data_IF_922030835636
#
_entry.id   IF_922030835636
#
_cell.length_a   1.000
_cell.length_b   1.000
_cell.length_c   1.000
_cell.angle_alpha   90.00
_cell.angle_beta   90.00
_cell.angle_gamma   90.00
#
_symmetry.space_group_name_H-M   'P 1'
#
loop_
_entity.id
_entity.type
_entity.pdbx_description
1 polymer ?
#
# COMPACT_ATOMS: atom_id res chain seq x y z
N UNK A 1 0.04 -3.02 -27.04
CA UNK A 1 -0.39 -1.65 -27.61
C UNK A 1 -0.93 -0.79 -26.50
N UNK A 2 -1.08 0.41 -25.80
CA UNK A 2 -1.17 0.83 -25.01
C UNK A 2 -2.63 0.96 -24.58
N UNK A 3 -3.59 0.68 -24.69
CA UNK A 3 -5.33 0.57 -24.82
C UNK A 3 -4.97 -1.31 -24.48
N UNK A 4 -4.42 -1.78 -24.83
CA UNK A 4 -4.55 -3.67 -24.06
C UNK A 4 -3.57 -3.38 -22.38
N UNK A 5 -2.63 -2.77 -22.46
CA UNK A 5 -1.53 -2.58 -21.47
C UNK A 5 -2.98 -1.96 -20.65
N UNK A 6 -3.74 -0.84 -20.78
CA UNK A 6 -4.91 -0.33 -19.61
C UNK A 6 -5.83 -1.73 -19.25
N UNK A 7 -6.31 -1.72 -20.09
CA UNK A 7 -7.09 -2.75 -19.84
C UNK A 7 -6.77 -4.24 -19.48
N UNK A 8 -5.64 -4.46 -19.31
CA UNK A 8 -4.89 -5.49 -18.36
C UNK A 8 -4.94 -4.93 -17.09
N UNK A 9 -4.39 -3.51 -16.55
CA UNK A 9 -4.70 -3.04 -15.24
C UNK A 9 -5.82 -3.14 -14.85
N UNK A 10 -6.88 -2.42 -15.94
CA UNK A 10 -8.15 -2.41 -15.24
C UNK A 10 -8.88 -3.75 -15.10
N UNK A 11 -8.44 -5.01 -15.84
CA UNK A 11 -9.08 -6.32 -15.41
C UNK A 11 -8.43 -6.91 -13.72
N UNK A 12 -6.97 -6.83 -13.14
CA UNK A 12 -6.12 -6.79 -12.53
C UNK A 12 -6.95 -6.05 -11.17
N UNK A 13 -7.19 -4.84 -11.45
CA UNK A 13 -7.64 -4.24 -10.01
C UNK A 13 -8.99 -4.43 -10.07
N UNK A 14 -10.25 -4.90 -10.75
CA UNK A 14 -11.00 -5.40 -10.74
C UNK A 14 -11.38 -6.79 -9.86
N UNK A 15 -10.19 -7.37 -10.23
CA UNK A 15 -9.91 -8.73 -9.49
C UNK A 15 -9.02 -8.69 -7.88
N UNK A 16 -8.57 -7.44 -7.84
CA UNK A 16 -8.30 -6.39 -6.71
C UNK A 16 -9.19 -6.23 -5.35
N UNK A 17 -10.09 -5.83 -6.36
CA UNK A 17 -11.21 -4.53 -5.79
C UNK A 17 -12.28 -5.98 -5.21
N UNK A 18 -12.32 -7.75 -5.84
CA UNK A 18 -13.19 -8.42 -5.53
C UNK A 18 -12.72 -9.22 -4.39
N UNK A 19 -10.99 -9.26 -4.34
CA UNK A 19 -10.04 -9.68 -3.06
C UNK A 19 -10.96 -8.55 -1.74
N UNK A 20 -10.49 -7.48 -2.05
CA UNK A 20 -10.80 -6.35 -0.82
C UNK A 20 -12.36 -6.90 -0.16
N UNK A 21 -12.89 -6.57 -1.18
CA UNK A 21 -14.85 -6.71 -0.66
C UNK A 21 -14.65 -8.07 -0.32
N UNK A 22 -14.46 -8.96 -0.34
CA UNK A 22 -14.37 -10.47 0.45
C UNK A 22 -13.61 -10.53 1.20
N UNK A 23 -12.82 -9.88 1.87
CA UNK A 23 -11.65 -9.90 2.76
C UNK A 23 -10.68 -11.12 2.82
N UNK A 24 -10.82 -11.90 1.42
CA UNK A 24 -10.15 -12.97 1.10
C UNK A 24 -8.56 -12.77 0.36
N UNK A 25 -7.57 -13.51 0.72
CA UNK A 25 -6.42 -13.15 0.29
C UNK A 25 -6.03 -11.73 0.03
N UNK A 26 -4.98 -11.65 -0.88
CA UNK A 26 -4.13 -10.46 -1.04
C UNK A 26 -4.66 -9.76 -2.24
N UNK A 27 -4.43 -8.97 -2.72
CA UNK A 27 -4.26 -8.11 -4.04
C UNK A 27 -3.04 -8.09 -4.53
N UNK A 28 -2.80 -7.92 -5.77
CA UNK A 28 -1.47 -8.07 -6.56
C UNK A 28 0.13 -6.89 -6.03
N UNK A 29 -0.86 -5.68 -5.76
CA UNK A 29 -0.25 -5.03 -5.09
C UNK A 29 0.62 -5.70 -3.32
N UNK A 30 0.37 -6.26 -2.59
CA UNK A 30 1.04 -6.77 -1.61
C UNK A 30 2.27 -6.58 -1.96
N UNK A 31 2.89 -6.52 -0.32
CA UNK A 31 4.15 -6.10 -0.83
C UNK A 31 4.76 -6.41 0.57
N UNK A 32 6.35 -7.29 0.98
CA UNK A 32 6.93 -7.75 1.78
C UNK A 32 7.37 -5.79 2.42
N UNK A 33 7.75 -5.40 3.98
CA UNK A 33 8.31 -4.41 4.36
C UNK A 33 9.01 -5.05 5.48
N UNK A 34 10.16 -4.90 5.40
CA UNK A 34 11.52 -5.30 5.68
C UNK A 34 12.94 -5.21 5.94
N UNK A 35 13.86 -5.71 6.53
CA UNK A 35 14.98 -5.24 6.55
C UNK A 35 16.13 -4.55 5.07
N UNK A 36 15.12 -5.49 4.08
CA UNK A 36 15.52 -4.93 2.25
C UNK A 36 14.62 -3.64 2.12
N UNK A 37 13.98 -3.59 3.20
CA UNK A 37 13.51 -2.04 2.83
C UNK A 37 14.59 -0.79 2.46
N UNK A 38 14.55 0.78 1.51
CA UNK A 38 15.86 1.44 2.08
C UNK A 38 15.65 2.78 3.04
N UNK A 39 14.13 2.18 3.79
CA UNK A 39 13.87 3.07 4.73
C UNK A 39 14.62 2.44 6.01
N UNK A 40 14.89 1.23 5.95
CA UNK A 40 15.38 0.41 7.14
C UNK A 40 16.23 1.27 7.70
N UNK A 41 16.36 1.23 9.22
CA UNK A 41 17.73 2.26 9.86
C UNK A 41 17.58 1.50 11.30
N UNK A 42 18.70 1.46 11.91
CA UNK A 42 18.89 0.49 13.04
C UNK A 42 18.09 0.64 14.34
N UNK A 43 17.07 1.87 14.08
CA UNK A 43 16.19 1.79 15.19
C UNK A 43 14.60 0.88 14.94
N UNK A 44 14.82 0.21 13.55
CA UNK A 44 14.08 -0.70 13.43
C UNK A 44 13.92 -2.23 13.87
N UNK A 45 14.91 -2.39 14.75
CA UNK A 45 15.67 -3.45 15.21
C UNK A 45 14.24 -3.28 16.66
N UNK A 46 13.80 -2.37 17.32
CA UNK A 46 12.93 -2.25 17.90
C UNK A 46 11.50 -2.36 17.50
N UNK A 47 10.60 -3.49 17.56
CA UNK A 47 9.55 -3.72 17.11
C UNK A 47 8.55 -2.74 17.56
N UNK A 48 8.66 -2.02 18.43
CA UNK A 48 7.32 -1.23 18.69
C UNK A 48 7.77 0.01 18.17
N UNK A 49 9.48 0.14 17.67
CA UNK A 49 9.19 1.32 16.56
C UNK A 49 9.31 1.03 15.13
N UNK A 50 8.89 -0.25 14.75
CA UNK A 50 8.57 -0.74 13.38
C UNK A 50 7.06 -0.34 13.49
N UNK A 51 6.30 -0.72 14.48
CA UNK A 51 4.76 -0.52 14.45
C UNK A 51 4.45 0.86 14.04
N UNK A 52 5.19 1.58 15.03
CA UNK A 52 4.69 3.11 15.11
C UNK A 52 5.36 3.90 13.66
N UNK A 53 6.62 3.42 13.28
CA UNK A 53 6.83 3.93 11.62
C UNK A 53 6.02 3.73 10.90
N UNK A 54 5.48 2.67 10.86
CA UNK A 54 4.12 1.79 9.84
C UNK A 54 2.97 2.87 9.85
N UNK A 55 1.95 2.44 11.15
CA UNK A 55 1.08 3.74 11.76
C UNK A 55 1.65 4.61 11.06
N UNK A 56 2.59 5.71 11.11
CA UNK A 56 3.11 6.89 10.62
C UNK A 56 2.86 7.12 9.34
N UNK A 57 3.65 6.15 8.08
CA UNK A 57 3.53 6.37 7.23
C UNK A 57 2.39 6.48 6.29
N UNK A 58 1.62 5.13 7.19
CA UNK A 58 -0.41 5.36 6.40
C UNK A 58 -0.97 6.97 7.20
N UNK A 59 -0.39 7.54 8.38
CA UNK A 59 -1.44 8.55 8.95
C UNK A 59 -0.94 9.37 7.83
N UNK A 60 0.66 9.58 7.54
CA UNK A 60 1.23 10.59 6.44
C UNK A 60 0.38 10.42 4.95
N UNK A 61 0.33 8.92 4.75
CA UNK A 61 -0.23 8.98 3.58
C UNK A 61 -2.13 9.53 3.22
N UNK A 62 -2.61 9.32 4.38
CA UNK A 62 -3.93 9.92 4.76
C UNK A 62 -4.42 11.75 4.51
N UNK A 63 -3.32 12.23 5.08
CA UNK A 63 -3.21 13.45 5.07
C UNK A 63 -2.45 14.38 3.61
N UNK A 64 -1.86 13.66 3.40
CA UNK A 64 -1.69 13.50 2.20
C UNK A 64 -2.88 13.85 0.73
N UNK A 65 -3.04 12.85 0.79
CA UNK A 65 -4.71 12.05 0.53
C UNK A 65 -6.07 14.13 0.67
N UNK A 66 -5.52 13.90 2.13
CA UNK A 66 -6.56 15.37 2.16
C UNK A 66 -6.43 16.81 1.28
N UNK A 67 -4.96 16.42 1.47
CA UNK A 67 -4.23 18.01 1.14
C UNK A 67 -4.58 18.02 0.17
N UNK A 68 -4.09 17.42 -0.91
CA UNK A 68 -3.93 17.12 -2.35
C UNK A 68 -5.38 16.73 -2.80
N UNK A 69 -5.79 15.77 -2.68
CA UNK A 69 -6.89 15.10 -3.16
C UNK A 69 -6.49 13.49 -4.37
N UNK A 70 -5.66 13.60 -4.24
CA UNK A 70 -4.72 12.28 -4.96
C UNK A 70 -3.68 11.95 -4.57
N UNK A 71 -3.14 10.67 -4.25
CA UNK A 71 -1.73 9.67 -3.76
C UNK A 71 -1.70 8.49 -4.81
N UNK A 72 -0.53 8.45 -5.63
CA UNK A 72 -0.24 7.53 -6.12
C UNK A 72 0.13 6.14 -5.80
N UNK A 73 -0.08 5.02 -5.87
CA UNK A 73 0.80 3.52 -5.07
C UNK A 73 1.95 3.87 -5.03
N UNK A 74 3.46 4.18 -5.96
CA UNK A 74 4.13 4.70 -5.94
C UNK A 74 4.71 5.47 -4.97
N UNK A 75 3.85 6.72 -4.85
CA UNK A 75 4.37 7.48 -3.94
C UNK A 75 4.21 7.15 -2.25
N UNK A 76 3.59 5.92 -1.99
CA UNK A 76 3.29 4.96 -1.01
C UNK A 76 4.59 3.99 -0.81
N UNK A 77 4.55 3.56 -1.85
CA UNK A 77 5.76 2.99 -2.12
C UNK A 77 7.04 3.46 -1.63
N UNK A 78 7.49 4.52 -1.86
CA UNK A 78 8.43 5.50 -2.16
C UNK A 78 8.90 5.67 -0.16
N UNK A 79 7.58 6.07 0.50
CA UNK A 79 7.29 6.37 1.99
C UNK A 79 7.81 5.23 2.75
N UNK A 80 7.80 3.71 1.90
CA UNK A 80 7.93 2.39 2.76
C UNK A 80 9.15 2.17 2.15
N UNK A 81 9.87 3.08 1.85
CA UNK A 81 11.38 2.30 0.83
C UNK A 81 11.17 1.00 0.12
N UNK A 82 10.49 0.87 -0.69
CA UNK A 82 9.56 -0.27 -1.74
C UNK A 82 10.07 -0.05 -2.92
N UNK A 83 10.06 -1.30 -3.77
CA UNK A 83 10.60 -0.61 -5.26
C UNK A 83 9.02 -0.09 -6.42
N UNK A 84 9.17 0.77 -6.47
CA UNK A 84 8.21 1.25 -7.63
C UNK A 84 7.35 0.28 -8.91
N UNK A 85 6.91 0.03 -9.24
CA UNK A 85 6.05 -0.61 -10.24
C UNK A 85 5.42 0.25 -11.42
N UNK A 86 5.34 -0.23 -12.37
CA UNK A 86 4.74 -0.04 -13.74
C UNK A 86 3.44 0.34 -13.48
N UNK A 87 2.66 0.00 -12.81
CA UNK A 87 1.26 -0.27 -12.04
C UNK A 87 1.11 1.00 -11.06
N UNK A 88 1.76 0.99 -10.30
CA UNK A 88 1.80 1.96 -9.19
C UNK A 88 2.22 3.37 -9.82
N UNK A 89 2.61 3.65 -10.79
CA UNK A 89 2.57 5.08 -11.45
C UNK A 89 1.14 5.56 -12.07
N UNK A 90 0.19 4.50 -11.90
CA UNK A 90 -1.29 4.62 -12.84
C UNK A 90 -2.28 4.37 -11.81
N UNK A 91 -2.35 3.72 -10.69
CA UNK A 91 -3.05 3.36 -9.49
C UNK A 91 -2.73 3.85 -8.37
N UNK A 92 -3.87 4.37 -7.59
CA UNK A 92 -3.88 5.31 -6.61
C UNK A 92 -5.33 5.29 -5.56
N UNK A 93 -5.66 6.80 -4.90
CA UNK A 93 -6.34 7.30 -4.54
C UNK A 93 -7.00 7.99 -5.12
N UNK A 94 -8.14 8.73 -5.31
CA UNK A 94 -8.61 10.01 -4.47
C UNK A 94 -9.42 10.31 -3.31
N UNK A 95 -9.33 11.73 -3.02
CA UNK A 95 -10.25 11.49 -2.08
C UNK A 95 -11.55 11.56 -1.85
N UNK A 96 -12.58 11.73 -2.94
CA UNK A 96 -13.72 11.18 -3.60
C UNK A 96 -14.21 10.02 -3.03
N UNK A 97 -12.97 8.95 -3.41
CA UNK A 97 -13.58 7.86 -3.30
C UNK A 97 -13.31 7.16 -2.27
N UNK A 98 -12.39 7.49 -1.48
CA UNK A 98 -11.52 6.78 -0.64
C UNK A 98 -11.94 7.57 1.00
N UNK A 99 -12.40 6.34 1.75
CA UNK A 99 -12.81 6.76 3.35
C UNK A 99 -10.99 6.96 3.43
N UNK A 100 -10.53 5.87 3.50
CA UNK A 100 -9.34 6.11 4.83
C UNK A 100 -8.15 5.14 3.32
N UNK A 101 -7.37 4.96 3.34
CA UNK A 101 -5.86 4.39 2.79
C UNK A 101 -5.45 3.48 3.93
N UNK A 102 -5.38 2.05 3.81
CA UNK A 102 -5.29 0.93 4.46
C UNK A 102 -4.25 0.10 3.71
N UNK A 103 -3.12 0.06 4.91
CA UNK A 103 -1.93 -0.89 4.85
C UNK A 103 -2.34 -2.64 5.32
N UNK A 104 -3.22 -2.66 5.52
CA UNK A 104 -3.64 -4.06 6.10
C UNK A 104 -2.40 -4.12 7.15
N UNK A 105 -2.26 -3.76 8.42
CA UNK A 105 -1.00 -3.66 9.60
C UNK A 105 -1.78 -4.57 10.51
N UNK A 106 -2.85 -4.85 10.96
CA UNK A 106 -3.47 -5.51 11.72
C UNK A 106 -3.94 -6.90 11.09
N UNK A 107 -3.38 -7.07 9.70
CA UNK A 107 -4.68 -8.43 9.52
C UNK A 107 -3.50 -9.52 10.28
N UNK A 108 -4.40 -10.63 9.89
CA UNK A 108 -3.58 -11.93 10.80
C UNK A 108 -2.01 -12.08 10.23
N UNK A 109 -1.97 -12.36 9.20
CA UNK A 109 -0.55 -12.35 8.60
C UNK A 109 0.96 -11.39 8.93
N UNK A 110 0.03 -10.63 9.77
CA UNK A 110 1.11 -9.68 10.54
C UNK A 110 1.38 -9.65 12.12
N UNK A 111 0.40 -11.29 12.79
CA UNK A 111 0.62 -11.22 14.08
C UNK A 111 1.68 -11.46 14.73
N UNK A 112 2.52 -11.88 13.95
CA UNK A 112 4.36 -12.37 14.35
C UNK A 112 4.81 -11.10 14.32
N UNK A 113 4.83 -10.17 13.67
CA UNK A 113 5.46 -8.89 13.37
C UNK A 113 4.83 -7.94 14.02
N UNK A 114 3.50 -7.83 14.82
CA UNK A 114 3.51 -7.15 15.52
C UNK A 114 3.74 -7.24 17.42
N UNK A 115 3.69 -9.13 16.87
CA UNK A 115 4.45 -9.15 18.77
C UNK A 115 5.57 -9.21 18.60
N UNK A 116 6.87 -8.91 17.86
CA UNK A 116 7.81 -8.96 17.83
C UNK A 116 8.85 -10.28 17.46
N UNK A 117 7.77 -11.36 17.15
CA UNK A 117 8.63 -12.73 16.40
C UNK A 117 8.93 -12.65 15.23
N UNK A 118 8.52 -11.12 14.12
CA UNK A 118 9.74 -11.52 13.04
C UNK A 118 10.02 -9.85 12.17
N UNK A 119 10.77 -9.62 11.50
CA UNK A 119 11.19 -8.51 11.27
C UNK A 119 10.21 -7.73 9.86
N UNK A 120 9.02 -8.95 9.35
CA UNK A 120 8.58 -8.63 8.27
C UNK A 120 7.04 -8.60 8.19
N UNK A 121 6.84 -7.66 7.96
CA UNK A 121 5.14 -7.48 7.64
C UNK A 121 5.12 -7.86 6.27
N UNK A 122 3.96 -8.39 6.09
CA UNK A 122 2.90 -8.22 4.48
C UNK A 122 2.22 -6.98 4.99
N UNK A 123 2.50 -6.07 3.62
CA UNK A 123 1.38 -5.04 3.52
C UNK A 123 0.58 -5.23 2.43
N UNK A 124 -0.84 -4.33 2.43
CA UNK A 124 -1.67 -4.67 0.88
C UNK A 124 -2.12 -3.25 1.20
N UNK A 125 -2.68 -2.68 -0.23
CA UNK A 125 -2.91 -1.33 -0.39
C UNK A 125 -4.56 -1.51 -0.94
N UNK A 126 -5.30 -1.06 -0.39
CA UNK A 126 -6.75 -0.62 -0.80
C UNK A 126 -7.30 0.54 -1.47
N UNK A 127 -6.10 0.57 -2.96
CA UNK A 127 -5.96 1.09 -4.19
C UNK A 127 -7.67 1.37 -4.53
N UNK A 128 -7.63 2.83 -5.23
CA UNK A 128 -9.48 2.91 -5.94
C UNK A 128 -9.38 1.94 -7.47
N UNK A 129 -8.51 2.36 -7.67
CA UNK A 129 -7.99 1.88 -9.07
C UNK A 129 -6.87 2.60 -9.70
N UNK A 130 -7.09 2.63 -11.18
CA UNK A 130 -6.57 3.69 -12.20
C UNK A 130 -7.18 5.10 -11.55
N UNK A 131 -6.52 5.81 -11.06
CA UNK A 131 -6.59 7.19 -11.07
C UNK A 131 -5.96 8.20 -12.04
N UNK A 132 -4.78 7.63 -12.76
CA UNK A 132 -4.54 9.13 -14.30
C UNK A 132 -5.16 9.75 -14.50
N UNK A 133 -6.49 9.26 -14.69
CA UNK A 133 -7.52 9.71 -15.76
C UNK A 133 -8.48 10.85 -14.94
N UNK A 134 -8.46 10.52 -13.59
CA UNK A 134 -9.33 11.48 -12.56
C UNK A 134 -8.44 13.05 -11.99
N UNK A 135 -7.22 12.88 -12.23
CA UNK A 135 -6.66 14.23 -11.53
C UNK A 135 -6.43 15.45 -12.86
#
# INVERSE_FOLDING_TARGET
>A
MLSDFIKGIENEERENQKIIMSGEGKTTHARWFGPDSSVWNDQMNDSEYRLVFLKYVERYANDILRARGHLFLNEVYDMLGLVRTVTGQLVGWTYDETEYISFYLYSKDNSDFINGYTDKAILDFNVDGIIVDKI
#
